data_IF_999572494967
#
_entry.id   IF_999572494967
#
_cell.length_a   1.000
_cell.length_b   1.000
_cell.length_c   1.000
_cell.angle_alpha   90.00
_cell.angle_beta   90.00
_cell.angle_gamma   90.00
#
_symmetry.space_group_name_H-M   'P 1'
#
loop_
_entity.id
_entity.type
_entity.pdbx_description
1 polymer ?
#
# COMPACT_ATOMS: atom_id res chain seq x y z
N UNK A 1 -4.31 -14.98 -26.78
CA UNK A 1 -3.83 -14.32 -25.59
C UNK A 1 -3.44 -13.05 -25.28
N UNK A 2 -4.02 -12.22 -24.32
CA UNK A 2 -3.23 -10.68 -23.91
C UNK A 2 -1.61 -11.30 -23.84
N UNK A 3 -0.77 -10.46 -24.40
CA UNK A 3 0.48 -10.25 -23.84
C UNK A 3 0.44 -9.19 -22.41
N UNK A 4 1.51 -9.68 -21.15
CA UNK A 4 1.76 -8.83 -20.61
C UNK A 4 2.75 -8.83 -19.56
N UNK A 5 3.36 -7.81 -19.40
CA UNK A 5 4.28 -7.29 -18.73
C UNK A 5 4.00 -6.79 -17.34
N UNK A 6 4.87 -6.95 -16.65
CA UNK A 6 5.09 -6.48 -15.26
C UNK A 6 6.35 -5.33 -15.13
N UNK A 7 5.85 -4.29 -14.67
CA UNK A 7 6.86 -3.12 -14.35
C UNK A 7 6.87 -2.76 -13.21
N UNK A 8 8.33 -3.10 -12.50
CA UNK A 8 8.31 -3.25 -10.80
C UNK A 8 9.75 -1.82 -10.76
N UNK A 9 10.18 -2.12 -9.39
CA UNK A 9 11.29 -1.46 -8.86
C UNK A 9 12.26 -2.82 -8.64
N UNK A 10 13.06 -1.97 -8.42
CA UNK A 10 14.50 -2.92 -8.32
C UNK A 10 14.14 -3.49 -7.10
N UNK A 11 13.91 -3.38 -5.99
CA UNK A 11 13.75 -3.73 -4.49
C UNK A 11 12.81 -4.78 -4.44
N UNK A 12 11.81 -4.58 -5.13
CA UNK A 12 10.07 -5.79 -5.50
C UNK A 12 10.51 -6.59 -6.53
N UNK A 13 11.54 -6.76 -7.51
CA UNK A 13 12.09 -7.32 -8.61
C UNK A 13 11.59 -8.99 -8.26
N UNK A 14 12.33 -9.37 -7.06
CA UNK A 14 12.37 -10.94 -7.01
C UNK A 14 11.18 -11.38 -6.15
N UNK A 15 10.56 -10.47 -5.69
CA UNK A 15 8.86 -10.35 -5.18
C UNK A 15 8.28 -10.79 -6.22
N UNK A 16 8.17 -9.81 -7.21
CA UNK A 16 6.99 -9.93 -8.17
C UNK A 16 7.69 -11.08 -9.45
N UNK A 17 8.73 -11.26 -9.83
CA UNK A 17 8.95 -12.12 -10.61
C UNK A 17 8.30 -13.73 -10.58
N UNK A 18 8.37 -14.00 -8.98
CA UNK A 18 7.75 -15.62 -8.46
C UNK A 18 6.51 -15.42 -9.16
N UNK A 19 5.38 -14.37 -9.66
CA UNK A 19 4.31 -14.37 -10.12
C UNK A 19 4.18 -15.19 -11.30
N UNK A 20 5.22 -15.40 -12.30
CA UNK A 20 5.61 -16.28 -13.45
C UNK A 20 5.00 -15.55 -14.65
N UNK A 21 5.42 -14.37 -14.70
CA UNK A 21 4.64 -13.61 -15.75
C UNK A 21 6.22 -12.42 -16.43
N UNK A 22 6.25 -12.14 -17.27
CA UNK A 22 6.78 -11.24 -18.00
C UNK A 22 7.48 -9.92 -16.80
N UNK A 23 8.89 -10.06 -16.09
CA UNK A 23 9.08 -8.82 -15.38
C UNK A 23 9.66 -7.95 -15.75
N UNK A 24 9.95 -6.60 -15.72
CA UNK A 24 11.17 -5.12 -15.65
C UNK A 24 10.92 -4.36 -14.81
N UNK A 25 12.64 -4.25 -14.93
CA UNK A 25 13.06 -3.08 -14.27
C UNK A 25 12.75 -1.77 -15.12
N UNK A 26 12.41 -0.42 -14.50
CA UNK A 26 12.74 0.59 -15.32
C UNK A 26 13.54 0.84 -16.09
N UNK A 27 14.67 0.24 -16.35
CA UNK A 27 15.61 0.92 -17.23
C UNK A 27 15.63 -0.10 -18.63
N UNK A 28 14.51 -1.02 -18.47
CA UNK A 28 14.14 -2.01 -19.23
C UNK A 28 12.87 -1.36 -20.48
N UNK A 29 13.28 -0.59 -20.79
CA UNK A 29 12.27 0.45 -21.56
C UNK A 29 11.91 -0.32 -22.46
N UNK A 30 12.61 -0.69 -23.74
CA UNK A 30 12.18 -0.96 -24.75
C UNK A 30 11.09 -2.48 -24.75
N UNK A 31 11.48 -3.67 -23.53
CA UNK A 31 11.30 -4.90 -23.39
C UNK A 31 9.77 -4.64 -23.49
N UNK A 32 8.58 -4.00 -23.12
CA UNK A 32 7.70 -4.03 -22.44
C UNK A 32 6.63 -3.29 -23.51
N UNK A 33 6.86 -2.50 -24.42
CA UNK A 33 6.69 -1.56 -25.58
C UNK A 33 5.59 -2.51 -26.39
N UNK A 34 5.34 -4.03 -26.51
CA UNK A 34 5.12 -4.37 -27.22
C UNK A 34 3.92 -5.74 -26.41
N UNK A 35 3.54 -5.14 -25.10
CA UNK A 35 3.17 -5.62 -24.41
C UNK A 35 1.41 -5.11 -24.27
N UNK A 36 0.28 -5.92 -24.88
CA UNK A 36 -0.97 -5.44 -25.00
C UNK A 36 -1.18 -5.11 -23.02
N UNK A 37 -0.87 -5.45 -22.18
CA UNK A 37 -1.34 -5.28 -20.66
C UNK A 37 0.10 -4.88 -20.06
N UNK A 38 0.44 -3.78 -19.35
CA UNK A 38 1.17 -3.42 -18.06
C UNK A 38 0.54 -3.14 -16.83
N UNK A 39 1.10 -3.98 -16.06
CA UNK A 39 0.70 -3.49 -14.88
C UNK A 39 2.17 -3.11 -14.14
N UNK A 40 1.86 -1.74 -13.20
CA UNK A 40 3.24 -1.11 -12.32
C UNK A 40 2.79 -1.69 -11.24
N UNK A 41 4.35 -2.33 -10.73
CA UNK A 41 4.46 -2.35 -9.60
C UNK A 41 5.36 -1.52 -8.52
N UNK A 42 4.87 -0.12 -8.14
CA UNK A 42 5.82 1.04 -7.35
C UNK A 42 6.08 1.72 -8.90
N UNK A 43 6.17 1.51 -9.62
CA UNK A 43 7.38 1.73 -10.85
C UNK A 43 6.07 3.58 -11.20
N UNK A 44 6.54 4.46 -10.50
CA UNK A 44 6.23 5.77 -11.17
C UNK A 44 6.56 6.72 -12.40
N UNK A 45 7.41 5.75 -13.43
CA UNK A 45 7.83 6.75 -14.30
C UNK A 45 6.68 6.45 -15.43
N UNK A 46 6.72 7.81 -15.80
CA UNK A 46 5.54 8.01 -17.14
C UNK A 46 5.86 6.70 -18.14
N UNK A 47 4.93 6.48 -18.70
CA UNK A 47 5.35 5.77 -19.48
C UNK A 47 4.28 6.22 -21.33
N UNK A 48 5.31 6.16 -22.40
CA UNK A 48 4.48 7.04 -23.68
C UNK A 48 3.84 6.37 -24.85
N UNK A 49 3.92 5.25 -24.55
CA UNK A 49 2.92 3.90 -25.12
C UNK A 49 1.28 3.88 -25.13
N UNK A 50 0.38 4.62 -26.31
CA UNK A 50 -0.75 4.48 -26.28
C UNK A 50 -1.41 3.39 -26.51
N UNK A 51 -0.51 2.18 -26.74
CA UNK A 51 -1.09 0.44 -27.12
C UNK A 51 -1.68 -0.16 -26.25
N UNK A 52 -1.01 0.23 -24.75
CA UNK A 52 -0.79 -0.62 -23.64
C UNK A 52 -1.70 -0.22 -22.91
N UNK A 53 -2.46 -1.46 -22.45
CA UNK A 53 -3.93 -1.33 -21.07
C UNK A 53 -2.66 -1.07 -20.27
N UNK A 54 -2.81 0.26 -19.37
CA UNK A 54 -1.50 0.73 -18.03
C UNK A 54 -2.66 0.33 -17.23
N UNK A 55 -2.43 -0.73 -16.12
CA UNK A 55 -3.13 -0.76 -14.75
C UNK A 55 -1.86 -0.36 -13.67
N UNK A 56 -2.55 0.80 -12.50
CA UNK A 56 -1.57 1.70 -12.06
C UNK A 56 -0.91 2.37 -12.56
N UNK A 57 -1.67 3.82 -12.85
CA UNK A 57 -1.03 5.17 -13.41
C UNK A 57 0.37 5.61 -13.06
N UNK A 58 1.13 6.29 -13.76
CA UNK A 58 2.13 6.44 -13.26
C UNK A 58 1.98 7.89 -12.43
N UNK A 59 0.94 8.80 -12.28
CA UNK A 59 0.28 9.74 -11.22
C UNK A 59 -0.36 9.07 -10.14
N UNK A 60 -0.98 8.24 -10.48
CA UNK A 60 -1.71 7.66 -9.38
C UNK A 60 -0.67 6.87 -8.18
N UNK A 61 0.32 6.32 -8.56
CA UNK A 61 1.88 5.92 -8.19
C UNK A 61 2.70 6.91 -7.39
N UNK A 62 3.01 8.03 -8.41
CA UNK A 62 3.25 9.14 -7.25
C UNK A 62 2.68 10.11 -6.57
N UNK A 63 1.76 9.97 -6.75
CA UNK A 63 0.26 10.66 -5.74
C UNK A 63 1.32 10.06 -4.26
N UNK A 64 0.84 8.38 -4.38
CA UNK A 64 0.92 7.26 -3.05
C UNK A 64 2.10 7.38 -3.02
N UNK A 65 3.29 7.53 -3.47
CA UNK A 65 4.30 7.83 -2.63
C UNK A 65 4.79 9.10 -1.90
N UNK A 66 3.82 9.89 -2.18
CA UNK A 66 4.15 11.06 -1.10
C UNK A 66 2.80 11.18 0.18
N UNK A 67 3.35 10.92 0.91
CA UNK A 67 2.60 9.88 2.09
C UNK A 67 1.53 10.79 2.74
N UNK A 68 1.92 12.29 2.69
CA UNK A 68 0.64 13.30 3.38
C UNK A 68 -0.21 13.19 2.43
N UNK A 69 -0.06 13.84 1.44
CA UNK A 69 -1.33 14.54 0.23
C UNK A 69 -1.91 12.95 -0.18
N UNK A 70 -1.49 11.74 0.04
CA UNK A 70 -1.95 10.38 -0.23
C UNK A 70 -3.25 10.34 0.97
N UNK A 71 -2.57 10.46 1.70
CA UNK A 71 -3.49 10.35 2.87
C UNK A 71 -4.69 11.43 2.96
N UNK A 72 -4.65 12.63 3.03
CA UNK A 72 -5.48 13.20 2.50
C UNK A 72 -6.30 12.69 1.87
N UNK A 73 -6.31 12.62 0.39
CA UNK A 73 -6.94 11.77 -0.59
C UNK A 73 -7.57 10.55 0.11
N UNK A 74 -7.24 9.93 1.07
CA UNK A 74 -7.88 8.96 1.12
C UNK A 74 -9.00 9.02 2.09
N UNK A 75 -8.41 10.52 3.19
CA UNK A 75 -9.50 10.81 4.00
C UNK A 75 -10.69 11.84 3.65
N UNK A 76 -11.03 11.73 2.79
CA UNK A 76 -12.30 12.64 1.47
C UNK A 76 -13.16 11.36 1.72
N UNK A 77 -12.73 9.80 1.67
CA UNK A 77 -13.78 8.91 1.23
C UNK A 77 -13.82 7.57 2.10
N UNK A 78 -12.70 8.10 3.23
CA UNK A 78 -12.47 6.63 4.13
C UNK A 78 -11.70 7.48 5.72
N UNK A 79 -12.13 6.73 6.64
CA UNK A 79 -11.67 7.32 7.90
C UNK A 79 -9.92 6.90 7.93
N UNK A 80 -9.28 7.99 8.17
CA UNK A 80 -7.87 7.89 8.22
C UNK A 80 -7.47 8.39 9.91
N UNK A 81 -6.13 8.45 10.81
CA UNK A 81 -5.80 8.99 11.84
C UNK A 81 -5.85 10.70 11.64
N UNK A 82 -6.23 11.63 12.11
CA UNK A 82 -5.85 12.47 12.42
C UNK A 82 -4.87 13.36 11.86
N UNK A 83 -4.69 14.19 10.67
CA UNK A 83 -3.25 14.82 10.13
C UNK A 83 -2.71 15.97 11.62
N UNK A 84 -1.38 16.14 11.41
CA UNK A 84 -0.52 17.17 12.29
C UNK A 84 0.22 17.25 10.80
N UNK A 85 0.42 19.08 10.41
CA UNK A 85 1.53 19.04 9.67
C UNK A 85 2.67 19.65 10.49
N UNK A 86 2.21 21.13 11.16
CA UNK A 86 3.11 22.08 11.27
C UNK A 86 3.33 21.84 12.76
N UNK A 87 2.44 21.17 13.72
CA UNK A 87 3.01 21.25 15.33
C UNK A 87 1.47 19.89 15.94
N UNK A 88 1.73 18.91 16.94
CA UNK A 88 1.32 18.20 17.84
C UNK A 88 0.29 18.52 18.79
N UNK A 89 -0.86 19.27 18.95
CA UNK A 89 -0.68 19.85 20.06
C UNK A 89 -0.62 19.52 21.71
N UNK A 90 -0.44 20.02 22.54
CA UNK A 90 -0.40 19.33 23.91
C UNK A 90 -1.77 18.24 24.23
N UNK A 91 -1.38 17.39 24.95
CA UNK A 91 -2.06 15.94 25.35
C UNK A 91 -2.06 15.04 23.80
N UNK A 92 -2.01 15.45 22.39
CA UNK A 92 -2.59 14.50 22.17
C UNK A 92 -0.73 13.34 21.44
N UNK A 93 -0.70 12.55 21.25
CA UNK A 93 -0.07 11.08 21.12
C UNK A 93 -0.16 11.21 19.44
N UNK A 94 1.06 11.18 19.03
CA UNK A 94 0.69 10.95 17.32
C UNK A 94 2.18 9.84 16.90
N UNK A 95 2.23 9.59 15.93
CA UNK A 95 2.94 8.97 15.13
C UNK A 95 3.81 10.19 13.78
N UNK A 96 4.71 10.60 13.84
CA UNK A 96 5.77 10.94 12.78
C UNK A 96 6.35 10.48 12.33
N UNK A 97 6.34 10.58 11.12
CA UNK A 97 6.85 10.14 10.00
C UNK A 97 7.49 11.49 8.54
N UNK A 98 8.50 10.64 8.14
CA UNK A 98 8.99 11.77 6.80
C UNK A 98 7.38 11.80 5.75
N UNK A 99 7.52 12.88 5.28
CA UNK A 99 6.41 12.90 3.74
C UNK A 99 6.69 11.81 2.98
N UNK A 100 8.26 11.53 2.22
CA UNK A 100 8.98 10.78 1.58
C UNK A 100 8.43 9.46 1.91
N UNK A 101 8.76 8.54 1.46
CA UNK A 101 8.31 6.88 1.76
C UNK A 101 9.91 6.79 1.92
N UNK A 102 9.91 5.90 3.18
CA UNK A 102 11.38 5.47 3.82
C UNK A 102 11.20 3.93 4.46
N UNK A 103 10.23 3.51 3.88
CA UNK A 103 10.19 1.71 4.19
C UNK A 103 9.83 1.38 5.16
N UNK A 104 9.02 1.77 6.20
CA UNK A 104 8.67 1.97 7.74
C UNK A 104 10.13 2.16 8.43
N UNK A 105 11.06 2.90 7.93
CA UNK A 105 11.81 3.15 9.12
C UNK A 105 11.75 4.85 9.50
N UNK A 106 12.08 5.81 9.85
CA UNK A 106 12.35 6.94 10.80
C UNK A 106 10.79 7.77 10.95
N UNK A 107 9.77 6.29 11.78
CA UNK A 107 8.45 6.68 12.70
C UNK A 107 9.19 6.92 13.82
N UNK A 108 8.36 7.85 14.68
CA UNK A 108 9.02 8.39 16.38
C UNK A 108 7.03 8.53 16.76
N UNK A 109 7.05 7.92 17.53
CA UNK A 109 6.00 7.99 18.66
C UNK A 109 5.99 9.29 19.86
N UNK A 110 5.13 10.55 19.46
CA UNK A 110 5.64 11.59 20.31
C UNK A 110 4.20 11.69 21.14
N UNK A 111 4.65 12.42 21.93
CA UNK A 111 3.46 13.71 22.79
C UNK A 111 3.71 15.02 23.15
N UNK A 112 2.67 15.24 22.20
CA UNK A 112 2.49 17.11 21.95
C UNK A 112 2.93 17.74 23.74
N UNK A 113 2.96 18.97 23.64
CA UNK A 113 3.33 19.60 22.34
C UNK A 113 4.70 19.09 21.57
N UNK A 114 4.46 19.09 19.85
CA UNK A 114 5.76 18.65 19.15
C UNK A 114 5.55 19.78 18.01
N UNK A 115 6.78 20.21 17.85
CA UNK A 115 7.00 21.07 16.39
C UNK A 115 7.16 20.21 15.51
N UNK A 116 6.76 19.82 14.43
CA UNK A 116 7.29 19.40 13.20
C UNK A 116 7.91 19.67 12.39
N UNK A 117 9.08 19.08 11.90
CA UNK A 117 10.22 19.61 10.39
C UNK A 117 9.44 19.79 9.33
N UNK A 118 9.98 21.08 8.42
CA UNK A 118 8.99 20.83 6.94
C UNK A 118 8.98 19.80 6.29
N UNK A 119 10.29 18.48 6.50
CA UNK A 119 10.09 16.99 5.56
C UNK A 119 9.28 15.92 6.31
N UNK A 120 8.28 16.18 7.61
CA UNK A 120 7.60 15.55 8.60
C UNK A 120 5.88 15.75 8.33
N UNK A 121 5.45 15.29 8.57
CA UNK A 121 4.15 14.93 9.18
C UNK A 121 3.68 13.67 10.20
N UNK A 122 2.56 14.61 10.92
CA UNK A 122 2.46 13.93 12.17
C UNK A 122 0.49 12.97 11.83
N UNK A 123 0.72 12.15 12.47
CA UNK A 123 -0.79 11.69 12.11
C UNK A 123 -0.98 11.05 13.61
N UNK A 124 -2.39 10.73 14.41
CA UNK A 124 -2.71 10.59 15.65
C UNK A 124 -2.71 8.99 15.56
N UNK A 125 -1.73 9.04 16.95
CA UNK A 125 -1.68 7.57 17.51
C UNK A 125 -3.13 6.96 17.81
N UNK A 126 -3.65 5.98 16.34
CA UNK A 126 -4.43 4.97 17.24
C UNK A 126 -4.37 3.76 18.16
N UNK A 127 -5.30 4.06 19.06
CA UNK A 127 -4.68 2.59 19.69
C UNK A 127 -5.24 1.57 19.04
N UNK A 128 -4.38 0.77 18.82
CA UNK A 128 -4.97 -0.49 17.74
C UNK A 128 -5.38 -1.72 18.44
N UNK A 129 -6.79 -2.27 17.94
CA UNK A 129 -6.98 -3.18 18.71
C UNK A 129 -6.81 -4.92 17.50
N UNK A 130 -6.92 -4.25 16.42
CA UNK A 130 -6.17 -5.31 15.22
C UNK A 130 -6.07 -3.89 14.25
N UNK A 131 -4.74 -4.67 13.31
CA UNK A 131 -4.31 -4.34 12.48
C UNK A 131 -4.51 -5.37 11.14
N UNK A 132 -5.06 -4.88 9.81
CA UNK A 132 -5.28 -5.50 8.81
C UNK A 132 -4.13 -5.17 6.96
N UNK A 133 -3.92 -6.30 6.63
CA UNK A 133 -3.53 -5.73 5.45
C UNK A 133 -4.09 -6.39 4.09
N UNK A 134 -4.85 -5.52 3.25
CA UNK A 134 -5.74 -5.95 2.54
C UNK A 134 -5.28 -5.31 0.90
N UNK A 135 -4.80 -6.69 0.38
CA UNK A 135 -4.42 -6.82 -1.12
C UNK A 135 -5.51 -7.17 -1.96
N UNK A 136 -5.04 -6.26 -3.24
CA UNK A 136 -6.75 -6.12 -4.08
C UNK A 136 -5.51 -5.56 -5.59
N UNK A 137 -6.58 -6.70 -6.75
CA UNK A 137 -6.28 -7.13 -7.77
C UNK A 137 -7.50 -6.74 -8.85
N UNK A 138 -8.00 -5.15 -8.88
CA UNK A 138 -9.47 -4.93 -9.95
C UNK A 138 -10.20 -4.82 -8.82
N UNK A 139 -11.17 -5.50 -8.86
CA UNK A 139 -12.05 -5.57 -7.37
C UNK A 139 -12.13 -7.00 -6.74
N UNK A 140 -11.27 -7.76 -6.96
CA UNK A 140 -10.86 -8.58 -5.89
C UNK A 140 -10.25 -8.48 -4.95
N UNK A 141 -10.31 -8.87 -3.70
CA UNK A 141 -9.46 -8.57 -2.51
C UNK A 141 -9.12 -9.82 -1.55
N UNK A 142 -8.09 -9.23 -1.16
CA UNK A 142 -7.37 -10.57 0.12
C UNK A 142 -7.14 -9.94 1.39
N UNK A 143 -7.67 -10.62 2.62
CA UNK A 143 -7.45 -9.96 3.64
C UNK A 143 -6.89 -10.47 4.72
N UNK A 144 -5.51 -10.58 5.15
CA UNK A 144 -5.57 -10.59 6.65
C UNK A 144 -5.25 -10.13 7.62
N UNK A 145 -5.17 -10.07 8.95
CA UNK A 145 -4.92 -9.69 9.92
C UNK A 145 -3.57 -10.01 10.37
N UNK A 146 -2.57 -8.69 10.83
CA UNK A 146 -1.48 -9.51 11.08
C UNK A 146 -1.50 -9.67 12.57
N UNK A 147 -0.66 -10.49 12.88
CA UNK A 147 -0.31 -11.23 14.60
C UNK A 147 1.36 -11.27 14.32
N UNK A 148 1.34 -11.25 15.41
CA UNK A 148 3.01 -10.93 16.16
C UNK A 148 3.30 -12.02 16.35
N UNK A 149 4.50 -11.75 15.62
CA UNK A 149 5.56 -12.99 15.43
C UNK A 149 6.59 -13.05 16.60
N UNK A 150 6.85 -14.25 17.27
CA UNK A 150 8.04 -13.99 17.83
C UNK A 150 8.89 -12.65 18.08
N UNK A 151 8.71 -11.78 18.22
CA UNK A 151 9.65 -10.33 17.99
C UNK A 151 10.10 -10.15 19.11
N UNK A 152 10.74 -9.15 19.52
CA UNK A 152 11.47 -8.45 21.50
C UNK A 152 10.39 -7.97 21.51
N UNK A 153 9.68 -8.88 23.45
CA UNK A 153 8.80 -8.04 23.81
C UNK A 153 8.42 -6.81 24.01
N UNK A 154 9.90 -5.92 23.95
CA UNK A 154 9.87 -4.95 25.20
C UNK A 154 9.80 -3.39 24.66
N UNK A 155 8.96 -3.48 22.91
CA UNK A 155 9.04 -1.95 22.76
C UNK A 155 7.79 -1.61 22.89
N UNK A 156 7.47 -0.49 23.51
CA UNK A 156 6.07 -0.08 23.64
C UNK A 156 5.38 0.27 22.41
N UNK A 157 6.07 0.88 20.98
CA UNK A 157 5.22 1.30 20.22
C UNK A 157 6.15 -0.10 19.21
N UNK A 158 5.81 -1.04 19.04
CA UNK A 158 6.51 -1.56 17.82
C UNK A 158 5.64 -1.56 16.51
N UNK A 159 7.02 -1.30 15.33
CA UNK A 159 6.86 -1.52 14.19
C UNK A 159 6.28 -3.16 13.60
N UNK A 160 5.15 -3.04 13.03
CA UNK A 160 4.16 -4.18 12.02
C UNK A 160 4.95 -4.59 11.32
N UNK A 161 5.82 -4.21 10.70
CA UNK A 161 5.93 -4.44 8.92
C UNK A 161 6.75 -5.76 8.88
N UNK A 162 7.25 -6.50 10.27
CA UNK A 162 7.69 -7.92 10.02
C UNK A 162 6.58 -8.79 10.58
N UNK A 163 5.61 -8.36 10.79
CA UNK A 163 4.70 -9.31 11.32
C UNK A 163 3.81 -10.29 10.41
N UNK A 164 3.46 -11.45 10.46
CA UNK A 164 2.87 -12.68 9.81
C UNK A 164 1.26 -11.64 10.12
N UNK A 165 0.53 -12.73 9.28
CA UNK A 165 -0.49 -12.85 8.65
C UNK A 165 -1.17 -14.19 8.87
N UNK A 166 -2.94 -13.93 9.66
CA UNK A 166 -4.02 -15.01 10.14
C UNK A 166 -4.25 -14.46 8.20
N UNK A 167 -4.58 -15.49 7.57
CA UNK A 167 -5.50 -15.16 6.73
C UNK A 167 -7.24 -15.84 7.32
N UNK A 168 -8.23 -14.79 7.30
CA UNK A 168 -9.33 -14.58 8.03
C UNK A 168 -10.48 -14.24 6.39
N UNK A 169 -11.81 -14.76 6.45
CA UNK A 169 -12.56 -14.45 5.87
C UNK A 169 -13.33 -13.99 6.19
N UNK A 170 -14.17 -12.83 5.24
CA UNK A 170 -15.04 -12.03 5.56
C UNK A 170 -15.29 -10.44 6.17
N UNK A 171 -14.74 -9.67 5.83
CA UNK A 171 -15.05 -7.99 6.25
C UNK A 171 -15.63 -7.24 5.44
N UNK A 172 -16.91 -7.31 5.36
CA UNK A 172 -17.59 -6.80 4.25
C UNK A 172 -17.59 -5.22 4.28
N UNK A 173 -17.40 -4.87 5.13
CA UNK A 173 -17.14 -3.42 5.63
C UNK A 173 -15.79 -2.91 5.51
N UNK A 174 -14.96 -3.41 6.11
CA UNK A 174 -13.59 -3.49 5.07
C UNK A 174 -13.23 -2.97 3.71
N UNK A 175 -13.59 -4.08 3.41
CA UNK A 175 -13.60 -4.77 1.86
C UNK A 175 -14.75 -3.48 0.92
N UNK A 176 -15.58 -2.81 1.05
CA UNK A 176 -16.24 -2.25 0.88
C UNK A 176 -15.55 -0.34 0.98
N UNK A 177 -14.90 -0.36 2.24
CA UNK A 177 -13.76 0.86 2.45
C UNK A 177 -12.44 0.61 1.06
N UNK A 178 -12.05 -0.70 1.58
CA UNK A 178 -11.22 -0.76 0.94
C UNK A 178 -10.84 -0.25 -0.73
N UNK A 179 -12.43 -0.62 -1.69
CA UNK A 179 -12.68 -0.79 -2.95
C UNK A 179 -12.67 1.19 -3.08
N UNK A 180 -13.39 1.81 -1.98
CA UNK A 180 -13.45 3.18 -1.92
C UNK A 180 -12.11 3.68 -1.87
N UNK A 181 -11.07 3.62 -1.17
CA UNK A 181 -9.90 3.99 -1.00
C UNK A 181 -8.38 4.08 -1.95
N UNK A 182 -8.53 2.19 -2.64
CA UNK A 182 -8.13 2.80 -3.82
C UNK A 182 -8.51 3.28 -5.33
N UNK A 183 -10.02 3.43 -5.45
CA UNK A 183 -10.70 4.54 -6.79
C UNK A 183 -10.00 6.06 -6.10
N UNK A 184 -10.16 6.25 -4.79
CA UNK A 184 -9.84 7.78 -4.91
C UNK A 184 -8.46 7.80 -5.20
N UNK A 185 -7.41 7.29 -5.16
CA UNK A 185 -6.03 7.15 -5.01
C UNK A 185 -5.68 6.55 -6.82
N UNK A 186 -6.50 5.75 -7.16
CA UNK A 186 -6.23 5.57 -8.82
C UNK A 186 -5.76 4.12 -8.42
N UNK A 187 -5.69 3.69 -7.80
CA UNK A 187 -4.68 2.03 -7.61
C UNK A 187 -5.84 0.84 -8.16
N UNK A 188 -5.25 0.06 -8.89
CA UNK A 188 -5.63 -1.34 -9.59
C UNK A 188 -5.21 -2.60 -8.96
N UNK A 189 -3.96 -2.30 -8.60
CA UNK A 189 -3.00 -3.37 -7.81
C UNK A 189 -2.27 -2.90 -6.84
N UNK A 190 -2.48 -3.22 -5.78
CA UNK A 190 -1.70 -3.30 -4.44
C UNK A 190 -2.21 -3.77 -3.09
N UNK A 191 -1.78 -3.09 -1.96
CA UNK A 191 -2.40 -3.29 -0.70
C UNK A 191 -2.61 -1.81 0.08
N UNK A 192 -3.37 -2.27 0.92
CA UNK A 192 -4.03 -1.37 2.17
C UNK A 192 -3.70 -1.48 3.62
N UNK A 193 -3.09 -0.62 4.30
CA UNK A 193 -2.27 -0.82 5.32
C UNK A 193 -3.73 -0.49 6.41
N UNK A 194 -4.34 -1.37 7.41
CA UNK A 194 -5.75 -0.43 7.77
C UNK A 194 -5.66 -0.99 9.51
N UNK A 195 -5.75 0.05 10.38
CA UNK A 195 -5.96 -0.42 11.63
C UNK A 195 -7.37 -0.46 12.60
N UNK A 196 -8.46 -1.45 13.10
CA UNK A 196 -9.12 -1.50 13.71
C UNK A 196 -9.50 -0.62 15.31
N UNK A 197 -10.13 -0.01 15.34
CA UNK A 197 -10.12 0.72 16.62
C UNK A 197 -11.78 1.20 16.96
N UNK A 198 -12.68 1.10 18.59
CA UNK A 198 -13.60 1.35 18.55
C UNK A 198 -14.64 0.75 17.29
N UNK A 199 -14.65 -0.27 17.02
CA UNK A 199 -15.34 -0.42 15.58
C UNK A 199 -15.28 0.17 14.38
N UNK A 200 -14.37 0.81 14.47
CA UNK A 200 -13.86 1.71 13.08
C UNK A 200 -12.96 0.99 12.61
N UNK A 201 -12.72 1.44 11.13
CA UNK A 201 -11.70 1.24 10.60
C UNK A 201 -10.87 2.40 10.06
N UNK A 202 -9.60 2.46 10.02
CA UNK A 202 -8.78 3.80 9.87
C UNK A 202 -7.22 3.20 8.65
N UNK A 203 -7.63 3.91 7.83
CA UNK A 203 -7.02 3.71 6.51
C UNK A 203 -5.34 4.55 6.88
N UNK A 204 -4.03 3.47 7.23
CA UNK A 204 -2.85 4.01 7.36
C UNK A 204 -1.91 4.66 6.31
N UNK A 205 -2.47 3.28 5.33
CA UNK A 205 -1.47 3.78 3.49
C UNK A 205 -1.96 2.68 2.84
N UNK A 206 -1.78 2.95 1.01
CA UNK A 206 -2.22 2.18 0.70
C UNK A 206 -0.28 2.17 -0.74
N UNK A 207 0.20 1.03 -0.75
CA UNK A 207 0.84 0.64 -1.10
C UNK A 207 0.88 0.12 -2.57
N UNK A 208 1.46 0.54 -3.51
CA UNK A 208 1.42 0.22 -5.13
C UNK A 208 2.62 -1.09 -5.57
N UNK A 209 3.23 -1.62 -4.46
CA UNK A 209 4.22 -2.49 -4.75
C UNK A 209 4.14 -3.32 -3.30
N UNK A 210 3.20 -4.05 -3.20
CA UNK A 210 3.23 -4.74 -1.84
C UNK A 210 3.92 -5.71 -1.64
N UNK A 211 5.11 -6.24 -1.03
CA UNK A 211 5.69 -7.51 -1.37
C UNK A 211 5.06 -8.63 -1.41
N UNK A 212 5.46 -10.04 -1.92
CA UNK A 212 5.03 -11.45 -2.45
C UNK A 212 5.52 -12.26 -1.54
N UNK A 213 5.46 -12.09 -0.02
CA UNK A 213 6.02 -12.88 0.99
C UNK A 213 5.23 -13.95 1.37
N UNK A 214 3.95 -14.57 0.67
CA UNK A 214 3.62 -15.85 1.34
C UNK A 214 2.79 -16.20 -0.28
N UNK A 215 2.73 -17.35 -0.47
CA UNK A 215 2.45 -18.26 -1.85
C UNK A 215 0.92 -18.47 -1.61
N UNK A 216 0.00 -17.75 -0.63
CA UNK A 216 -1.80 -17.07 -0.53
C UNK A 216 -1.33 -16.02 -1.12
N UNK A 217 -0.73 -14.74 -1.01
CA UNK A 217 -0.39 -13.43 -2.23
C UNK A 217 -0.36 -14.19 -3.17
N UNK A 218 0.71 -14.82 -3.55
CA UNK A 218 1.49 -15.11 -4.59
C UNK A 218 -0.09 -15.68 -5.75
N UNK A 219 -0.67 -16.87 -4.71
CA UNK A 219 -1.43 -17.53 -5.92
C UNK A 219 -2.92 -16.34 -6.34
N UNK A 220 -3.29 -15.72 -5.36
CA UNK A 220 -4.03 -14.62 -5.31
C UNK A 220 -3.59 -13.38 -6.47
N UNK A 221 -2.55 -12.90 -6.69
CA UNK A 221 -2.28 -11.93 -8.08
C UNK A 221 -2.23 -12.93 -8.69
N UNK A 222 -1.61 -14.02 -9.22
CA UNK A 222 -1.34 -14.84 -10.44
C UNK A 222 -2.79 -15.35 -10.88
N UNK A 223 -3.52 -15.71 -10.15
CA UNK A 223 -5.48 -15.68 -10.22
C UNK A 223 -5.35 -14.63 -10.94
N UNK A 224 -5.93 -13.62 -10.82
CA UNK A 224 -6.60 -12.41 -10.77
C UNK A 224 -5.85 -11.84 -11.96
N UNK A 225 -4.28 -11.72 -12.89
CA UNK A 225 -3.70 -11.78 -13.47
C UNK A 225 -3.71 -12.35 -14.69
N UNK A 226 -3.95 -13.89 -14.30
CA UNK A 226 -4.59 -14.89 -15.35
C UNK A 226 -6.06 -14.32 -15.55
N UNK A 227 -6.83 -13.97 -15.21
CA UNK A 227 -8.33 -13.75 -15.73
C UNK A 227 -8.42 -12.28 -16.69
N UNK A 228 -7.29 -11.07 -16.47
CA UNK A 228 -7.38 -10.51 -17.19
C UNK A 228 -6.51 -10.64 -18.57
N UNK A 229 -5.50 -11.53 -18.86
CA UNK A 229 -4.98 -11.82 -19.72
C UNK A 229 -5.97 -12.71 -20.73
N UNK A 230 -7.10 -13.59 -20.13
CA UNK A 230 -8.58 -14.15 -20.52
C UNK A 230 -9.16 -13.39 -21.41
N UNK A 231 -9.54 -12.25 -20.55
CA UNK A 231 -10.80 -10.66 -21.09
C UNK A 231 -9.97 -10.72 -22.15
#
# INVERSE_FOLDING_TARGET
MKTLGILTIKSEYESVKRLGFDTYLRDDYDDYCDKEIVIRWGNSFALTSPKNKVYNKAQAIALNCYKYESKKKLGEVVNIPRLFKDKIPEGALAVVRPVEHTGGQNFKVVKGPYNLDNEEYGSEFVKTEKEFRVWFAGNALLTARRIKMKCNETTEYPCRSEWGYAYTENFPVLSKETLKAKKAIGLDFGCADVLRHNNQYYFLELNSAPSIDHSVVEEFYRGEINKLIKT
#
